data_IF_635888309523
#
_entry.id   IF_635888309523
#
_cell.length_a   1.000
_cell.length_b   1.000
_cell.length_c   1.000
_cell.angle_alpha   90.00
_cell.angle_beta   90.00
_cell.angle_gamma   90.00
#
_symmetry.space_group_name_H-M   'P 1'
#
loop_
_entity.id
_entity.type
_entity.pdbx_description
1 polymer ?
#
# COMPACT_ATOMS: atom_id res chain seq x y z
N UNK A 1 -17.88 2.00 3.32
CA UNK A 1 -17.88 2.01 1.52
C UNK A 1 -17.00 0.58 1.07
N UNK A 2 -15.85 1.35 1.08
CA UNK A 2 -14.53 -0.31 0.55
C UNK A 2 -14.97 -1.82 1.33
N UNK A 3 -15.05 -1.71 2.69
CA UNK A 3 -15.12 -3.00 3.42
C UNK A 3 -16.35 -3.46 3.45
N UNK A 4 -17.37 -2.59 2.85
CA UNK A 4 -19.23 -3.26 2.66
C UNK A 4 -19.08 -3.91 1.46
N UNK A 5 -18.68 -3.43 0.43
CA UNK A 5 -18.84 -4.08 -0.78
C UNK A 5 -17.23 -3.62 -1.29
N UNK A 6 -16.55 -4.84 -1.17
CA UNK A 6 -15.37 -4.79 -2.01
C UNK A 6 -14.98 -4.85 -3.33
N UNK A 7 -15.76 -6.11 -3.93
CA UNK A 7 -16.04 -5.86 -5.19
C UNK A 7 -16.70 -4.90 -6.23
N UNK A 8 -17.27 -4.04 -5.29
CA UNK A 8 -17.65 -2.66 -6.38
C UNK A 8 -16.34 -1.48 -6.22
N UNK A 9 -16.17 -1.58 -5.08
CA UNK A 9 -15.39 -0.28 -4.52
C UNK A 9 -13.59 -0.31 -4.07
N UNK A 10 -12.94 -1.76 -5.00
CA UNK A 10 -11.54 -1.37 -4.62
C UNK A 10 -11.24 -1.18 -5.75
N UNK A 11 -11.07 -1.27 -6.94
CA UNK A 11 -10.34 -0.47 -8.09
C UNK A 11 -10.43 0.92 -7.76
N UNK A 12 -11.71 1.85 -7.46
CA UNK A 12 -11.92 3.20 -7.04
C UNK A 12 -11.20 3.70 -5.46
N UNK A 13 -10.93 2.72 -5.23
CA UNK A 13 -10.39 3.17 -3.82
C UNK A 13 -8.45 2.72 -3.76
N UNK A 14 -8.06 1.85 -4.39
CA UNK A 14 -6.82 1.82 -4.68
C UNK A 14 -6.41 2.43 -6.05
N UNK A 15 -7.23 3.23 -6.64
CA UNK A 15 -6.53 4.62 -7.65
C UNK A 15 -6.56 5.59 -6.47
N UNK A 16 -7.97 5.97 -5.88
CA UNK A 16 -7.51 7.04 -4.65
C UNK A 16 -6.58 7.09 -3.89
N UNK A 17 -6.45 5.75 -3.22
CA UNK A 17 -5.14 5.66 -2.10
C UNK A 17 -3.93 6.39 -3.41
N UNK A 18 -3.85 5.30 -4.16
CA UNK A 18 -2.44 5.62 -4.69
C UNK A 18 -2.04 6.94 -5.59
N UNK A 19 -3.07 7.46 -5.86
CA UNK A 19 -2.90 9.04 -6.43
C UNK A 19 -2.67 10.24 -5.41
N UNK A 20 -3.05 9.17 -4.19
CA UNK A 20 -2.94 10.50 -3.12
C UNK A 20 -1.39 10.35 -2.29
N UNK A 21 -1.07 8.93 -2.50
CA UNK A 21 0.25 8.67 -1.59
C UNK A 21 1.47 9.63 -3.25
N UNK A 22 0.76 8.80 -4.68
CA UNK A 22 1.92 9.69 -5.44
C UNK A 22 2.11 10.95 -5.42
N UNK A 23 0.75 11.89 -5.14
CA UNK A 23 1.33 13.42 -5.24
C UNK A 23 2.01 13.41 -4.21
N UNK A 24 1.70 12.98 -2.78
CA UNK A 24 2.63 13.05 -0.99
C UNK A 24 4.10 13.25 -1.47
N UNK A 25 4.42 11.93 -2.28
CA UNK A 25 5.89 11.73 -2.82
C UNK A 25 6.30 12.72 -3.51
N UNK A 26 5.57 13.30 -4.54
CA UNK A 26 6.26 14.29 -5.89
C UNK A 26 6.03 15.57 -5.07
N UNK A 27 5.79 15.93 -3.85
CA UNK A 27 5.61 16.95 -3.53
C UNK A 27 7.53 17.68 -3.01
N UNK A 28 7.39 18.83 -3.44
CA UNK A 28 8.77 19.54 -3.27
C UNK A 28 9.26 18.79 -1.63
N UNK A 29 10.56 18.74 -1.28
CA UNK A 29 11.63 18.54 -0.20
C UNK A 29 11.04 19.84 0.31
N UNK A 30 10.42 20.11 1.93
CA UNK A 30 10.58 21.15 2.37
C UNK A 30 11.95 21.72 2.55
N UNK A 31 11.96 23.15 2.80
CA UNK A 31 12.86 23.89 2.78
C UNK A 31 13.44 23.67 3.97
N UNK A 32 13.29 23.75 5.19
CA UNK A 32 14.02 22.99 6.01
C UNK A 32 15.08 21.64 5.99
N UNK A 33 14.53 20.94 5.12
CA UNK A 33 15.17 19.49 5.19
C UNK A 33 16.55 19.85 3.56
N UNK A 34 16.15 20.86 3.05
CA UNK A 34 17.31 21.14 2.18
C UNK A 34 18.28 21.79 2.76
N UNK A 35 18.45 22.84 3.77
CA UNK A 35 19.15 23.32 4.57
C UNK A 35 20.15 22.26 5.46
N UNK A 36 19.35 21.19 5.71
CA UNK A 36 20.52 20.03 6.33
C UNK A 36 21.69 19.03 5.71
N UNK A 37 22.92 19.35 6.65
CA UNK A 37 23.93 18.42 6.05
C UNK A 37 23.40 16.93 5.94
N UNK A 38 22.45 16.43 6.08
CA UNK A 38 21.96 14.77 5.95
C UNK A 38 20.03 15.24 6.18
N UNK A 39 19.87 14.91 4.66
CA UNK A 39 18.37 14.98 4.90
C UNK A 39 17.20 13.60 4.70
N UNK A 40 16.30 13.69 5.44
CA UNK A 40 16.11 12.24 5.45
C UNK A 40 14.48 12.48 5.66
N UNK A 41 13.94 12.02 4.21
CA UNK A 41 12.64 12.01 4.60
C UNK A 41 11.68 10.48 4.32
N UNK A 42 10.57 10.10 5.34
CA UNK A 42 10.09 9.55 5.88
C UNK A 42 8.44 9.45 5.49
N UNK A 43 8.19 8.10 4.62
CA UNK A 43 6.75 8.05 3.93
C UNK A 43 6.06 7.35 5.30
N UNK A 44 5.05 7.39 5.75
CA UNK A 44 3.93 5.82 5.65
C UNK A 44 3.53 5.58 4.71
N UNK A 45 4.21 4.12 4.31
CA UNK A 45 3.94 3.42 3.28
C UNK A 45 4.44 3.72 2.05
N UNK A 46 3.67 3.25 0.86
CA UNK A 46 4.94 3.99 -0.89
C UNK A 46 3.83 3.23 -1.63
N UNK A 47 3.89 3.70 -2.70
CA UNK A 47 3.22 3.37 -4.07
C UNK A 47 3.58 2.24 -3.87
N UNK A 48 4.80 1.42 -4.12
CA UNK A 48 5.08 -0.31 -3.95
C UNK A 48 3.85 -1.08 -3.41
N UNK A 49 3.89 -0.75 -1.97
CA UNK A 49 2.85 -0.90 -1.40
C UNK A 49 1.31 -1.44 -1.44
N UNK A 50 1.19 -0.11 -1.94
CA UNK A 50 -0.76 0.11 -2.89
C UNK A 50 -0.15 -1.31 -4.11
N UNK A 51 0.37 -1.40 -4.48
CA UNK A 51 0.55 -2.63 -5.76
C UNK A 51 0.23 -3.76 -4.92
N UNK A 52 1.72 -3.72 -5.04
CA UNK A 52 2.32 -5.38 -4.38
C UNK A 52 1.59 -5.86 -2.99
N UNK A 53 1.17 -5.21 -2.37
CA UNK A 53 0.18 -5.85 -1.05
C UNK A 53 -0.61 -5.27 -0.84
N UNK A 54 -1.57 -4.29 -1.82
CA UNK A 54 -3.28 -4.24 -1.24
C UNK A 54 -3.84 -4.25 -2.89
N UNK A 55 -3.47 -4.23 -3.75
CA UNK A 55 -3.92 -4.22 -5.18
C UNK A 55 -3.93 -5.82 -5.54
N UNK A 56 -2.75 -6.62 -5.07
CA UNK A 56 -2.17 -7.39 -5.23
C UNK A 56 -3.61 -8.76 -4.77
N UNK A 57 -3.44 -8.28 -3.56
CA UNK A 57 -4.52 -8.92 -2.25
C UNK A 57 -5.79 -9.07 -2.55
N UNK A 58 -6.53 -7.62 -2.84
CA UNK A 58 -7.66 -7.33 -3.51
C UNK A 58 -8.38 -8.21 -4.31
N UNK A 59 -6.48 -8.50 -5.61
CA UNK A 59 -7.12 -9.20 -7.03
C UNK A 59 -7.25 -11.18 -6.59
N UNK A 60 -5.88 -11.41 -5.61
CA UNK A 60 -6.02 -12.78 -5.86
C UNK A 60 -7.23 -12.91 -4.79
N UNK A 61 -7.97 -12.30 -3.69
CA UNK A 61 -9.34 -12.44 -3.06
C UNK A 61 -10.45 -12.41 -4.08
N UNK A 62 -10.68 -11.88 -4.84
CA UNK A 62 -11.56 -11.66 -6.55
C UNK A 62 -12.29 -10.61 -5.93
N UNK A 63 -11.67 -9.32 -5.20
CA UNK A 63 -12.28 -8.58 -4.84
C UNK A 63 -12.33 -7.32 -5.99
N UNK A 64 -11.15 -7.45 -6.92
CA UNK A 64 -10.53 -7.15 -8.47
C UNK A 64 -10.80 -7.86 -8.96
N UNK A 65 -11.94 -7.41 -10.66
CA UNK A 65 -11.74 -8.69 -11.60
C UNK A 65 -10.37 -8.37 -12.38
N UNK A 66 -10.41 -9.24 -13.58
CA UNK A 66 -9.22 -9.10 -14.45
C UNK A 66 -8.76 -7.92 -15.15
N UNK A 67 -10.09 -7.47 -15.38
CA UNK A 67 -9.81 -6.48 -16.08
C UNK A 67 -9.27 -5.61 -15.52
N UNK A 68 -9.57 -5.17 -14.38
CA UNK A 68 -9.58 -4.05 -13.00
C UNK A 68 -8.20 -3.89 -13.04
N UNK A 69 -8.02 -5.09 -12.55
CA UNK A 69 -6.79 -5.64 -12.32
C UNK A 69 -5.17 -5.14 -12.90
N UNK A 70 -5.47 -5.96 -14.60
CA UNK A 70 -4.92 -5.44 -15.66
C UNK A 70 -4.91 -3.49 -15.76
N UNK A 71 -5.84 -2.94 -15.54
CA UNK A 71 -5.77 -1.52 -15.79
C UNK A 71 -5.00 -1.06 -14.38
N UNK A 72 -5.25 -1.53 -13.52
CA UNK A 72 -4.37 -0.96 -11.99
C UNK A 72 -2.72 -0.85 -12.78
N UNK A 73 -2.60 -2.13 -12.82
CA UNK A 73 -1.61 -2.57 -13.19
C UNK A 73 -0.55 -1.66 -14.53
N UNK A 74 -1.30 -1.42 -15.38
CA UNK A 74 -1.13 -0.75 -16.66
C UNK A 74 -0.55 0.85 -16.40
N UNK A 75 -1.72 1.25 -15.70
CA UNK A 75 -1.29 2.96 -15.56
C UNK A 75 -0.38 3.39 -14.17
N UNK A 76 -0.41 2.13 -13.16
CA UNK A 76 0.58 2.25 -11.94
C UNK A 76 2.01 1.95 -12.50
N UNK A 77 2.18 1.37 -13.57
CA UNK A 77 3.60 1.00 -14.56
C UNK A 77 4.00 2.49 -14.97
N UNK A 78 2.74 2.84 -16.24
CA UNK A 78 3.21 4.05 -16.56
C UNK A 78 3.46 5.04 -15.64
N UNK A 79 2.92 5.34 -14.85
CA UNK A 79 3.03 6.47 -13.41
C UNK A 79 4.30 6.62 -13.01
N UNK A 80 5.08 5.25 -12.70
CA UNK A 80 6.08 4.85 -11.68
C UNK A 80 7.39 5.06 -12.81
N UNK A 81 7.36 4.73 -14.30
CA UNK A 81 8.10 5.20 -14.80
C UNK A 81 8.31 6.57 -15.39
N UNK A 82 7.26 7.12 -15.85
CA UNK A 82 7.50 8.78 -15.63
C UNK A 82 7.85 9.36 -14.50
N UNK A 83 7.74 9.16 -13.34
CA UNK A 83 8.22 9.69 -12.34
C UNK A 83 9.25 9.04 -11.26
N UNK A 84 10.16 7.97 -11.82
CA UNK A 84 11.35 7.13 -11.64
C UNK A 84 11.83 7.91 -10.64
N UNK A 85 13.00 8.95 -11.25
CA UNK A 85 13.66 9.83 -10.70
C UNK A 85 13.36 10.60 -9.32
N UNK A 86 12.26 10.69 -9.01
CA UNK A 86 11.36 11.60 -8.02
C UNK A 86 10.45 10.54 -7.13
N UNK A 87 10.41 9.15 -7.57
CA UNK A 87 9.93 8.55 -6.50
C UNK A 87 11.12 7.26 -5.78
N UNK A 88 12.37 7.64 -6.68
CA UNK A 88 13.19 6.85 -5.56
C UNK A 88 13.73 6.81 -4.36
N UNK A 89 13.04 5.32 -3.70
CA UNK A 89 13.14 5.10 -2.22
C UNK A 89 14.84 4.45 -1.94
N UNK A 90 15.29 4.97 -0.70
CA UNK A 90 16.47 4.63 -0.82
C UNK A 90 16.40 3.31 0.40
N UNK A 91 15.16 2.49 0.70
CA UNK A 91 15.55 1.52 1.47
C UNK A 91 13.82 1.37 2.25
N UNK A 92 13.47 0.67 2.97
CA UNK A 92 11.87 0.31 3.42
C UNK A 92 12.53 -0.13 4.97
N UNK A 93 11.52 0.62 6.32
CA UNK A 93 11.34 -0.03 6.96
C UNK A 93 10.22 -1.02 7.53
N UNK A 94 10.65 -2.41 7.52
CA UNK A 94 9.37 -3.20 7.74
C UNK A 94 9.15 -3.32 9.31
N UNK A 95 8.06 -2.82 9.64
CA UNK A 95 7.22 -3.26 11.04
C UNK A 95 6.91 -4.49 11.07
N UNK A 96 7.43 -5.54 11.19
CA UNK A 96 6.95 -6.77 11.22
C UNK A 96 5.96 -7.15 12.53
N UNK A 97 4.83 -7.49 12.50
CA UNK A 97 4.42 -8.39 13.91
C UNK A 97 3.35 -9.50 12.86
N UNK A 98 2.98 -10.32 14.08
CA UNK A 98 2.20 -11.35 13.62
C UNK A 98 0.62 -10.88 13.65
N UNK A 99 -0.33 -11.03 12.79
CA UNK A 99 -1.29 -11.53 12.12
C UNK A 99 -2.59 -10.64 13.49
N UNK A 100 -2.07 -11.82 14.05
CA UNK A 100 -2.91 -11.86 15.77
C UNK A 100 -2.31 -10.92 16.71
N UNK A 101 -1.35 -10.10 16.85
CA UNK A 101 -1.20 -8.51 17.79
C UNK A 101 -1.59 -7.44 16.72
N UNK A 102 -1.80 -7.72 15.41
CA UNK A 102 -2.42 -6.84 14.82
C UNK A 102 -3.92 -6.57 14.49
N UNK A 103 -4.39 -7.83 14.86
CA UNK A 103 -5.81 -7.75 14.97
C UNK A 103 -5.93 -6.98 16.74
N UNK A 104 -5.40 -7.12 17.54
CA UNK A 104 -5.48 -7.19 19.03
C UNK A 104 -5.42 -5.59 18.65
N UNK A 105 -4.42 -5.35 18.14
CA UNK A 105 -4.32 -3.50 17.97
C UNK A 105 -5.39 -2.63 17.29
N UNK A 106 -6.08 -3.32 16.22
CA UNK A 106 -7.04 -3.15 15.59
C UNK A 106 -8.66 -3.21 16.48
N UNK A 107 -8.59 -3.75 17.49
CA UNK A 107 -9.62 -4.03 17.95
C UNK A 107 -9.37 -3.28 18.89
N UNK A 108 -8.19 -2.81 19.39
CA UNK A 108 -7.88 -1.56 20.74
C UNK A 108 -8.12 -0.02 19.83
N UNK A 109 -7.73 -0.19 18.81
CA UNK A 109 -7.91 1.45 17.76
C UNK A 109 -9.69 1.52 17.37
N UNK A 110 -10.28 0.37 17.66
CA UNK A 110 -11.68 0.68 17.49
C UNK A 110 -12.72 1.88 16.60
N UNK A 111 -11.79 1.82 15.28
CA UNK A 111 -12.24 2.48 13.92
C UNK A 111 -13.71 2.18 13.78
N UNK A 112 -14.26 2.22 13.29
CA UNK A 112 -15.67 1.85 13.02
C UNK A 112 -15.60 1.24 11.56
N UNK A 113 -14.79 1.74 10.48
CA UNK A 113 -14.57 1.08 9.24
C UNK A 113 -13.81 0.07 9.12
N UNK A 114 -13.16 -0.72 10.58
CA UNK A 114 -12.46 -1.43 10.33
C UNK A 114 -13.12 -2.83 11.43
N UNK A 115 -14.25 -2.57 11.88
CA UNK A 115 -14.90 -3.49 12.62
C UNK A 115 -15.58 -4.85 12.02
N UNK A 116 -15.10 -5.06 10.39
CA UNK A 116 -15.58 -6.10 9.69
C UNK A 116 -14.62 -7.08 9.14
N UNK A 117 -13.43 -6.29 9.63
CA UNK A 117 -11.84 -7.10 9.38
C UNK A 117 -12.11 -8.35 9.85
N UNK A 118 -11.60 -9.52 9.23
CA UNK A 118 -11.25 -10.69 9.67
C UNK A 118 -9.85 -11.33 10.14
N UNK A 119 -9.41 -12.28 10.68
CA UNK A 119 -7.79 -12.63 11.12
C UNK A 119 -7.21 -12.98 9.98
N UNK A 120 -8.20 -14.08 8.85
CA UNK A 120 -7.62 -14.12 7.74
C UNK A 120 -7.82 -12.80 6.06
N UNK A 121 -8.26 -12.03 6.97
CA UNK A 121 -7.69 -11.20 5.88
C UNK A 121 -6.24 -10.24 6.19
N UNK A 122 -6.26 -10.48 7.15
CA UNK A 122 -4.70 -10.08 7.84
C UNK A 122 -3.39 -11.05 8.02
N UNK A 123 -4.12 -12.21 7.41
CA UNK A 123 -3.56 -13.10 7.68
C UNK A 123 -2.55 -13.58 6.03
N UNK A 124 -3.66 -12.78 5.15
CA UNK A 124 -3.11 -12.43 3.50
C UNK A 124 -2.42 -11.32 3.56
N UNK A 125 -2.77 -10.23 3.97
CA UNK A 125 -2.03 -8.96 3.75
C UNK A 125 -0.13 -9.51 4.86
N UNK A 126 -0.43 -9.91 5.48
CA UNK A 126 0.50 -10.74 6.19
C UNK A 126 2.02 -11.09 5.39
N UNK A 127 1.22 -12.71 4.69
CA UNK A 127 1.74 -13.11 3.51
C UNK A 127 2.29 -12.35 2.86
N UNK A 128 1.64 -11.30 1.94
CA UNK A 128 2.05 -10.53 0.89
C UNK A 128 3.35 -9.50 1.57
N UNK A 129 3.42 -8.97 2.62
CA UNK A 129 4.79 -8.28 3.02
C UNK A 129 5.72 -9.49 3.35
N UNK A 130 5.59 -10.83 3.51
CA UNK A 130 6.73 -11.64 3.88
C UNK A 130 7.39 -12.33 2.87
N UNK A 131 6.54 -11.71 1.45
CA UNK A 131 6.78 -12.92 0.15
C UNK A 131 7.87 -11.30 -0.52
N UNK A 132 7.17 -10.16 0.13
CA UNK A 132 7.63 -8.82 -0.49
C UNK A 132 9.11 -8.67 -0.02
N UNK A 133 8.85 -8.68 1.53
CA UNK A 133 10.47 -7.79 2.60
C UNK A 133 11.59 -8.99 3.03
N UNK A 134 10.77 -10.60 3.18
CA UNK A 134 11.72 -11.62 3.16
C UNK A 134 12.00 -12.55 2.52
N UNK A 135 10.91 -13.19 1.82
CA UNK A 135 11.22 -14.22 0.55
C UNK A 135 11.44 -13.87 -0.42
N UNK A 136 11.41 -12.51 -0.82
CA UNK A 136 11.40 -11.96 -2.44
C UNK A 136 10.89 -12.33 -3.50
N UNK A 137 9.45 -13.15 -3.53
CA UNK A 137 8.96 -13.97 -4.39
C UNK A 137 7.62 -13.40 -5.22
N UNK A 138 7.41 -11.87 -4.38
CA UNK A 138 6.48 -11.04 -5.45
C UNK A 138 6.70 -11.09 -6.77
N UNK A 139 5.80 -11.08 -7.17
CA UNK A 139 5.72 -11.47 -8.75
C UNK A 139 4.91 -9.84 -9.10
#
# INVERSE_FOLDING_TARGET
MMYQEPARWSYTFQTLSFMSRLKVQLEPTPGRLLQADTSVRVFERSVYSDRYIFAKNLFENGSLSDVEWHIYQDWHSFLLQEFEDRLLLHGFIYLQASPQVCMERLCQRGREEEKGIELAYLKQLHGQHEDWFINKTTK
#
